data_IF_975115009340
#
_entry.id   IF_975115009340
#
_cell.length_a   1.000
_cell.length_b   1.000
_cell.length_c   1.000
_cell.angle_alpha   90.00
_cell.angle_beta   90.00
_cell.angle_gamma   90.00
#
_symmetry.space_group_name_H-M   'P 1'
#
loop_
_entity.id
_entity.type
_entity.pdbx_description
1 polymer ?
#
# COMPACT_ATOMS: atom_id res chain seq x y z
N UNK A 1 63.61 34.82 5.05
CA UNK A 1 62.53 34.02 5.84
C UNK A 1 61.42 34.67 5.42
N UNK A 2 60.46 34.09 4.24
CA UNK A 2 59.13 34.40 3.83
C UNK A 2 58.28 33.56 4.08
N UNK A 3 57.56 34.17 5.29
CA UNK A 3 56.37 33.11 6.17
C UNK A 3 55.39 32.64 4.64
N UNK A 4 55.37 31.14 5.25
CA UNK A 4 54.16 30.11 3.71
C UNK A 4 53.45 29.85 5.55
N UNK A 5 52.89 29.96 6.06
CA UNK A 5 51.54 30.10 6.78
C UNK A 5 50.46 30.97 6.43
N UNK A 6 49.29 31.05 5.59
CA UNK A 6 48.19 31.08 5.48
C UNK A 6 47.37 30.24 4.97
N UNK A 7 47.71 29.44 4.29
CA UNK A 7 47.09 28.57 2.70
C UNK A 7 46.50 27.53 3.57
N UNK A 8 46.86 27.03 4.40
CA UNK A 8 46.72 25.73 4.98
C UNK A 8 44.90 25.55 5.92
N UNK A 9 45.39 27.39 7.25
CA UNK A 9 44.29 27.31 7.66
C UNK A 9 43.29 27.23 7.02
N UNK A 10 43.10 28.17 5.53
CA UNK A 10 42.12 28.21 4.91
C UNK A 10 41.58 27.32 4.07
N UNK A 11 42.42 26.29 3.67
CA UNK A 11 41.59 25.19 3.54
C UNK A 11 40.77 24.64 4.51
N UNK A 12 41.45 24.58 5.70
CA UNK A 12 40.64 23.79 6.87
C UNK A 12 39.62 24.16 7.28
N UNK A 13 39.31 25.57 7.50
CA UNK A 13 38.57 26.37 7.71
C UNK A 13 37.43 25.96 6.22
N UNK A 14 37.83 26.21 5.26
CA UNK A 14 36.64 25.83 4.08
C UNK A 14 35.99 23.91 4.24
N UNK A 15 37.26 23.66 4.61
CA UNK A 15 36.56 22.14 4.67
C UNK A 15 36.02 21.91 6.20
N UNK A 16 35.96 22.48 6.76
CA UNK A 16 35.10 22.45 8.64
C UNK A 16 33.90 23.41 8.03
N UNK A 17 34.12 24.62 7.07
CA UNK A 17 32.30 24.89 6.69
C UNK A 17 32.25 24.29 6.00
N UNK A 18 32.41 23.95 4.91
CA UNK A 18 31.29 22.65 3.84
C UNK A 18 31.07 21.19 4.46
N UNK A 19 32.23 20.77 5.60
CA UNK A 19 31.15 19.69 6.58
C UNK A 19 30.60 19.90 7.29
N UNK A 20 30.20 21.36 7.88
CA UNK A 20 29.26 22.18 8.90
C UNK A 20 27.86 22.62 7.77
N UNK A 21 27.78 22.58 6.62
CA UNK A 21 26.66 22.62 5.56
C UNK A 21 26.54 21.09 5.38
N UNK A 22 26.63 20.16 5.94
CA UNK A 22 25.79 19.41 6.08
C UNK A 22 24.31 20.22 6.13
N UNK A 23 23.71 20.51 5.15
CA UNK A 23 22.08 21.09 5.17
C UNK A 23 21.66 20.38 5.98
N UNK A 24 21.29 21.41 7.28
CA UNK A 24 20.39 21.09 8.09
C UNK A 24 18.84 20.24 7.55
N UNK A 25 18.82 19.11 7.34
CA UNK A 25 17.56 18.94 6.36
C UNK A 25 16.27 19.15 6.88
N UNK A 26 15.85 20.32 6.31
CA UNK A 26 14.51 21.19 7.07
C UNK A 26 13.65 20.02 7.25
N UNK A 27 12.63 19.91 8.61
CA UNK A 27 11.48 19.07 8.55
C UNK A 27 10.33 19.75 8.02
N UNK A 28 10.02 18.79 6.75
CA UNK A 28 9.24 19.19 5.97
C UNK A 28 7.36 19.02 6.91
N UNK A 29 7.20 18.59 8.09
CA UNK A 29 6.09 18.26 8.81
C UNK A 29 6.03 19.53 10.24
N UNK A 30 5.34 20.40 9.78
CA UNK A 30 5.15 21.14 10.76
C UNK A 30 3.86 20.95 11.11
N UNK A 31 4.08 21.04 13.02
CA UNK A 31 3.08 21.13 14.10
C UNK A 31 1.88 21.65 13.97
N UNK A 32 2.03 23.09 13.02
CA UNK A 32 1.01 23.83 12.97
C UNK A 32 0.07 23.33 11.92
N UNK A 33 0.19 22.53 11.15
CA UNK A 33 -0.32 21.67 10.05
C UNK A 33 -0.92 20.26 10.74
N UNK A 34 -0.79 19.85 11.37
CA UNK A 34 -1.21 18.63 11.39
C UNK A 34 -1.75 18.30 12.39
N UNK A 35 -1.79 19.46 14.12
CA UNK A 35 -2.22 19.55 15.30
C UNK A 35 -3.60 19.98 14.91
N UNK A 36 -4.12 20.68 14.05
CA UNK A 36 -5.62 21.63 13.77
C UNK A 36 -6.25 20.49 13.81
N UNK A 37 -5.96 19.22 12.33
CA UNK A 37 -6.49 18.22 12.13
C UNK A 37 -6.82 17.39 12.87
N UNK A 38 -5.64 17.09 13.96
CA UNK A 38 -5.97 15.84 14.94
C UNK A 38 -6.81 16.30 15.87
N UNK A 39 -6.82 17.21 16.25
CA UNK A 39 -8.24 18.22 17.16
C UNK A 39 -9.67 17.38 16.43
N UNK A 40 -9.76 17.83 15.41
CA UNK A 40 -10.92 17.44 14.32
C UNK A 40 -11.48 16.18 14.31
N UNK A 41 -12.96 15.64 15.07
CA UNK A 41 -13.47 14.31 15.69
C UNK A 41 -14.96 14.50 14.72
N UNK A 42 -14.48 13.98 13.55
CA UNK A 42 -16.30 14.18 12.85
C UNK A 42 -16.88 12.56 13.13
N UNK A 43 -18.00 12.66 14.07
CA UNK A 43 -18.76 11.03 13.88
C UNK A 43 -19.78 11.04 13.24
N UNK A 44 -19.92 10.65 11.90
CA UNK A 44 -21.10 10.60 10.83
C UNK A 44 -22.14 9.58 11.56
N UNK A 45 -23.48 10.37 11.93
CA UNK A 45 -24.00 9.37 12.29
C UNK A 45 -24.94 8.87 11.06
N UNK A 46 -24.60 9.94 9.90
CA UNK A 46 -25.23 8.93 8.71
C UNK A 46 -25.47 7.72 8.12
N UNK A 47 -24.38 7.36 8.18
CA UNK A 47 -24.45 5.71 7.48
C UNK A 47 -25.01 5.06 9.03
N UNK A 48 -25.15 5.27 10.11
CA UNK A 48 -26.42 4.38 10.63
C UNK A 48 -27.58 4.60 10.38
N UNK A 49 -28.18 5.91 10.10
CA UNK A 49 -29.25 6.61 9.77
C UNK A 49 -29.89 5.31 8.15
N UNK A 50 -28.75 5.33 7.02
CA UNK A 50 -28.90 4.78 6.01
C UNK A 50 -28.91 3.23 5.60
N UNK A 51 -28.23 2.84 6.95
CA UNK A 51 -28.10 1.13 7.35
C UNK A 51 -29.92 0.96 7.87
N UNK A 52 -30.07 2.04 9.00
CA UNK A 52 -31.41 1.79 9.29
C UNK A 52 -32.60 1.46 8.44
N UNK A 53 -32.40 2.53 7.26
CA UNK A 53 -33.32 3.09 6.35
C UNK A 53 -33.66 1.66 5.85
N UNK A 54 -32.48 1.09 4.89
CA UNK A 54 -32.20 0.02 3.65
C UNK A 54 -33.02 -1.64 4.87
N UNK A 55 -32.54 -1.33 6.37
CA UNK A 55 -33.28 -2.74 6.79
C UNK A 55 -34.80 -2.66 6.93
N UNK A 56 -34.99 -1.35 7.48
CA UNK A 56 -36.51 -1.02 7.47
C UNK A 56 -37.57 -1.83 6.00
N UNK A 57 -36.35 -1.23 4.81
CA UNK A 57 -37.05 -1.58 3.60
C UNK A 57 -37.36 -3.18 3.03
N UNK A 58 -35.75 -3.98 3.57
CA UNK A 58 -35.48 -5.39 3.36
C UNK A 58 -36.76 -6.20 4.83
N UNK A 59 -36.96 -5.18 5.66
CA UNK A 59 -38.40 -6.21 6.36
C UNK A 59 -40.06 -6.32 5.38
N UNK A 60 -39.84 -5.27 4.97
CA UNK A 60 -41.15 -4.77 4.28
C UNK A 60 -40.78 -5.81 2.41
N UNK A 61 -39.82 -5.72 1.94
CA UNK A 61 -39.57 -6.67 0.64
C UNK A 61 -38.48 -7.35 0.73
N UNK A 62 -38.34 -8.58 1.32
CA UNK A 62 -36.38 -9.45 1.83
C UNK A 62 -36.34 -9.63 0.31
N UNK A 63 -36.75 -9.38 -0.70
CA UNK A 63 -36.08 -9.72 -2.06
C UNK A 63 -35.32 -8.84 -2.47
N UNK A 64 -36.06 -7.25 -2.39
CA UNK A 64 -35.92 -6.02 -3.23
C UNK A 64 -33.88 -5.95 -3.16
N UNK A 65 -33.75 -6.71 -4.22
CA UNK A 65 -32.50 -6.58 -4.67
C UNK A 65 -31.69 -4.93 -5.15
N UNK A 66 -32.02 -4.13 -5.22
CA UNK A 66 -31.93 -2.65 -5.05
C UNK A 66 -31.52 -1.99 -3.53
N UNK A 67 -32.63 -2.40 -2.60
CA UNK A 67 -32.23 -2.39 -1.20
C UNK A 67 -31.30 -3.13 -0.77
N UNK A 68 -30.72 -4.50 -1.38
CA UNK A 68 -29.39 -5.17 -0.77
C UNK A 68 -28.19 -4.75 -1.32
N UNK A 69 -28.29 -4.12 -2.27
CA UNK A 69 -27.22 -3.22 -3.00
C UNK A 69 -26.84 -2.38 -2.90
N UNK A 70 -28.02 -1.20 -2.19
CA UNK A 70 -27.56 -0.45 -1.72
C UNK A 70 -27.22 -0.36 -0.09
N UNK A 71 -27.81 -1.46 0.56
CA UNK A 71 -27.16 -1.80 2.08
C UNK A 71 -25.57 -2.47 1.82
N UNK A 72 -25.35 -3.26 1.13
CA UNK A 72 -23.97 -3.56 0.95
C UNK A 72 -23.14 -2.44 0.90
N UNK A 73 -23.18 -1.39 -0.45
CA UNK A 73 -22.35 -0.33 -0.37
C UNK A 73 -22.48 0.22 0.39
N UNK A 74 -23.35 1.10 1.74
CA UNK A 74 -22.86 1.46 2.97
C UNK A 74 -22.20 0.51 3.84
N UNK A 75 -22.31 -0.49 3.99
CA UNK A 75 -21.41 -1.38 4.75
C UNK A 75 -19.72 -1.25 4.24
N UNK A 76 -19.97 -1.26 2.83
CA UNK A 76 -18.30 -1.29 2.17
C UNK A 76 -17.73 0.06 2.55
N UNK A 77 -18.57 0.86 2.40
CA UNK A 77 -18.29 2.31 2.70
C UNK A 77 -17.61 2.57 4.10
N UNK A 78 -18.10 2.06 4.89
CA UNK A 78 -18.57 1.87 6.36
C UNK A 78 -16.84 1.14 6.71
N UNK A 79 -16.67 0.27 6.33
CA UNK A 79 -15.28 -0.55 6.06
C UNK A 79 -13.84 0.03 5.71
N UNK A 80 -14.07 1.01 4.25
CA UNK A 80 -12.92 2.28 4.41
C UNK A 80 -13.07 3.10 5.05
N UNK A 81 -14.15 3.55 5.81
CA UNK A 81 -13.92 4.72 7.14
C UNK A 81 -13.40 4.42 8.28
N UNK A 82 -13.94 2.99 8.68
CA UNK A 82 -13.77 2.22 9.88
C UNK A 82 -12.21 1.33 9.77
N UNK A 83 -12.16 1.12 9.20
CA UNK A 83 -11.24 -0.59 8.82
C UNK A 83 -11.64 -1.95 9.73
N UNK A 84 -12.93 -1.70 9.65
CA UNK A 84 -13.57 -3.10 10.62
C UNK A 84 -14.26 -4.23 9.68
N UNK A 85 -13.27 -5.14 9.66
CA UNK A 85 -13.86 -5.81 8.39
C UNK A 85 -14.91 -6.46 8.95
N UNK A 86 -15.41 -6.51 9.83
CA UNK A 86 -17.02 -7.34 10.06
C UNK A 86 -17.71 -6.45 9.14
N UNK A 87 -17.41 -4.81 8.85
CA UNK A 87 -18.21 -4.41 8.51
C UNK A 87 -18.41 -5.15 6.76
N UNK A 88 -16.85 -5.19 6.13
CA UNK A 88 -16.76 -5.79 4.92
C UNK A 88 -17.85 -7.22 4.34
N UNK A 89 -17.49 -8.35 5.62
CA UNK A 89 -18.30 -9.40 5.68
C UNK A 89 -19.70 -9.17 5.41
N UNK A 90 -20.16 -8.27 6.46
CA UNK A 90 -21.70 -8.04 6.26
C UNK A 90 -22.07 -7.65 4.40
N UNK A 91 -21.39 -6.92 4.14
CA UNK A 91 -21.56 -6.36 2.68
C UNK A 91 -21.74 -7.53 1.97
N UNK A 92 -20.33 -8.42 1.73
CA UNK A 92 -20.07 -9.62 1.29
C UNK A 92 -21.23 -10.52 1.55
N UNK A 93 -22.08 -10.82 2.83
CA UNK A 93 -22.90 -12.19 2.96
C UNK A 93 -24.32 -11.14 2.52
N UNK A 94 -24.59 -10.39 2.33
CA UNK A 94 -25.96 -9.55 1.96
C UNK A 94 -25.56 -9.97 0.78
N UNK A 95 -24.82 -9.43 -0.64
CA UNK A 95 -25.14 -9.89 -1.88
C UNK A 95 -24.93 -11.05 -1.88
N UNK A 96 -23.99 -12.03 -1.21
CA UNK A 96 -24.43 -13.90 -1.55
C UNK A 96 -25.59 -14.14 -1.49
N UNK A 97 -26.43 -13.71 -0.73
CA UNK A 97 -28.14 -14.11 -0.37
C UNK A 97 -28.69 -14.02 -1.80
N UNK A 98 -28.36 -12.72 -2.67
CA UNK A 98 -28.94 -12.24 -3.64
C UNK A 98 -28.45 -12.68 -4.86
N UNK A 99 -27.63 -14.02 -5.19
CA UNK A 99 -26.78 -14.75 -6.37
C UNK A 99 -27.99 -15.45 -7.21
N UNK A 100 -29.26 -15.67 -6.57
CA UNK A 100 -29.86 -16.55 -7.30
C UNK A 100 -31.63 -15.44 -7.72
N UNK A 101 -30.82 -14.26 -7.79
CA UNK A 101 -31.61 -12.97 -8.54
C UNK A 101 -31.46 -12.47 -9.43
N UNK A 102 -31.81 -12.81 -11.04
CA UNK A 102 -31.67 -12.46 -12.36
C UNK A 102 -32.13 -10.54 -12.00
N UNK A 103 -32.86 -10.27 -11.34
CA UNK A 103 -32.71 -8.69 -11.41
C UNK A 103 -31.94 -7.95 -10.83
N UNK A 104 -30.93 -7.25 -11.19
CA UNK A 104 -29.86 -6.82 -11.16
C UNK A 104 -28.47 -7.47 -10.66
N UNK A 105 -28.10 -8.62 -10.98
CA UNK A 105 -26.88 -9.91 -10.91
C UNK A 105 -25.86 -8.86 -11.70
N UNK A 106 -25.91 -8.34 -12.53
CA UNK A 106 -24.60 -7.90 -12.89
C UNK A 106 -23.75 -6.87 -11.74
N UNK A 107 -24.90 -6.23 -11.21
CA UNK A 107 -24.28 -5.35 -10.10
C UNK A 107 -23.78 -5.74 -9.06
N UNK A 108 -24.65 -6.88 -8.56
CA UNK A 108 -24.12 -7.95 -7.58
C UNK A 108 -22.84 -8.07 -7.83
N UNK A 109 -23.02 -9.01 -9.22
CA UNK A 109 -21.32 -9.09 -9.26
C UNK A 109 -19.91 -8.41 -9.10
N UNK A 110 -20.54 -7.25 -9.96
CA UNK A 110 -19.82 -6.28 -9.66
C UNK A 110 -18.95 -5.76 -8.44
N UNK A 111 -20.32 -5.75 -7.33
CA UNK A 111 -20.06 -5.39 -5.62
C UNK A 111 -18.93 -6.43 -5.18
N UNK A 112 -19.43 -7.46 -5.33
CA UNK A 112 -18.80 -8.95 -5.13
C UNK A 112 -17.08 -8.74 -5.42
N UNK A 113 -17.12 -8.91 -6.74
CA UNK A 113 -15.98 -8.39 -7.09
C UNK A 113 -15.22 -7.01 -6.95
N UNK A 114 -15.60 -6.34 -6.48
CA UNK A 114 -15.33 -5.16 -5.71
C UNK A 114 -14.75 -5.74 -4.06
N UNK A 115 -15.15 -6.24 -3.54
CA UNK A 115 -15.37 -6.89 -2.29
C UNK A 115 -14.15 -7.66 -2.08
N UNK A 116 -13.87 -8.53 -3.04
CA UNK A 116 -13.41 -9.51 -3.02
C UNK A 116 -11.88 -9.11 -3.72
N UNK A 117 -11.84 -8.16 -4.29
CA UNK A 117 -10.44 -7.43 -4.30
C UNK A 117 -10.34 -6.71 -2.78
N UNK A 118 -11.01 -5.96 -1.87
CA UNK A 118 -11.28 -5.44 -0.74
C UNK A 118 -10.64 -6.62 0.08
N UNK A 119 -10.96 -7.89 -0.20
CA UNK A 119 -10.49 -8.95 0.75
C UNK A 119 -8.92 -9.50 0.35
N UNK A 120 -8.12 -9.38 -0.92
CA UNK A 120 -7.09 -9.45 -1.36
C UNK A 120 -7.48 -11.12 -1.91
N UNK A 121 -8.39 -11.84 -2.37
CA UNK A 121 -9.55 -12.61 -2.85
C UNK A 121 -9.72 -12.23 -4.61
N UNK A 122 -8.23 -12.41 -5.28
CA UNK A 122 -8.15 -11.53 -6.59
C UNK A 122 -8.49 -12.60 -7.63
N UNK A 123 -8.57 -13.80 -7.28
CA UNK A 123 -9.04 -14.98 -8.35
C UNK A 123 -11.08 -15.22 -8.11
N UNK A 124 -11.22 -14.99 -6.97
CA UNK A 124 -12.60 -14.83 -6.75
C UNK A 124 -13.07 -13.30 -7.49
N UNK A 125 -12.54 -11.99 -7.56
CA UNK A 125 -12.67 -11.12 -7.83
C UNK A 125 -12.88 -10.92 -9.58
N UNK A 126 -11.70 -11.91 -9.79
CA UNK A 126 -11.36 -11.92 -11.31
C UNK A 126 -13.01 -12.71 -11.71
N UNK A 127 -13.44 -14.01 -11.09
CA UNK A 127 -14.48 -14.49 -11.27
C UNK A 127 -15.48 -13.95 -11.90
N UNK A 128 -15.88 -13.09 -10.65
CA UNK A 128 -16.92 -12.49 -10.74
C UNK A 128 -17.45 -11.37 -11.43
N UNK A 129 -16.10 -10.63 -11.97
CA UNK A 129 -16.26 -9.20 -12.87
C UNK A 129 -16.69 -10.42 -14.29
N UNK A 130 -15.69 -11.60 -14.46
CA UNK A 130 -16.30 -12.14 -15.69
C UNK A 130 -17.80 -12.59 -15.79
N UNK A 131 -17.92 -12.70 -15.08
CA UNK A 131 -19.80 -13.20 -14.62
C UNK A 131 -20.52 -12.28 -14.87
N UNK A 132 -20.20 -10.61 -14.40
CA UNK A 132 -20.84 -9.54 -14.51
C UNK A 132 -20.60 -8.77 -16.14
N UNK A 133 -19.65 -9.17 -16.53
CA UNK A 133 -19.48 -8.94 -17.89
C UNK A 133 -20.00 -9.79 -19.16
N UNK A 134 -20.22 -11.11 -18.62
CA UNK A 134 -21.24 -12.28 -20.04
C UNK A 134 -22.69 -11.59 -19.56
N UNK A 135 -23.32 -10.99 -18.71
CA UNK A 135 -24.48 -10.64 -18.68
C UNK A 135 -24.98 -9.31 -19.51
N UNK A 136 -23.62 -8.90 -19.54
CA UNK A 136 -23.73 -7.84 -20.97
C UNK A 136 -24.18 -5.93 -20.60
N UNK A 137 -24.60 -5.93 -19.26
CA UNK A 137 -24.54 -4.68 -19.12
C UNK A 137 -23.30 -3.95 -18.29
N UNK A 138 -23.37 -2.70 -18.04
CA UNK A 138 -22.45 -1.70 -17.61
C UNK A 138 -20.97 -2.47 -17.59
N UNK A 139 -20.70 -3.01 -18.93
CA UNK A 139 -19.59 -3.31 -19.52
C UNK A 139 -18.23 -2.87 -19.42
N UNK A 140 -18.30 -1.89 -19.11
CA UNK A 140 -17.31 -0.30 -18.92
C UNK A 140 -16.49 -0.86 -17.14
N UNK A 141 -17.44 -0.54 -16.52
CA UNK A 141 -16.91 -1.10 -14.86
C UNK A 141 -16.77 -2.27 -14.74
N UNK A 142 -17.38 -3.60 -15.61
CA UNK A 142 -16.76 -5.09 -15.55
C UNK A 142 -15.36 -5.26 -15.75
N UNK A 143 -14.94 -4.21 -16.74
CA UNK A 143 -13.85 -4.35 -17.63
C UNK A 143 -12.39 -3.43 -16.44
N UNK A 144 -13.11 -2.70 -15.72
CA UNK A 144 -11.99 -2.07 -14.53
C UNK A 144 -11.85 -2.89 -13.66
N UNK A 145 -13.16 -3.96 -12.90
CA UNK A 145 -12.84 -4.36 -12.20
C UNK A 145 -11.93 -5.97 -12.76
N UNK A 146 -11.97 -6.47 -13.62
CA UNK A 146 -11.23 -7.68 -14.59
C UNK A 146 -9.42 -7.07 -15.07
N UNK A 147 -9.59 -5.61 -14.73
CA UNK A 147 -8.07 -4.94 -14.63
C UNK A 147 -7.74 -5.06 -13.80
N UNK A 148 -8.54 -4.34 -12.58
CA UNK A 148 -7.81 -4.30 -11.10
C UNK A 148 -7.37 -5.94 -10.57
N UNK A 149 -8.42 -6.65 -11.27
CA UNK A 149 -7.41 -8.01 -10.55
C UNK A 149 -6.68 -8.92 -11.58
N UNK A 150 -6.77 -8.54 -12.63
CA UNK A 150 -5.26 -8.78 -13.20
C UNK A 150 -3.80 -8.64 -13.49
N UNK A 151 -3.93 -7.09 -13.17
CA UNK A 151 -3.08 -6.69 -12.17
C UNK A 151 -2.68 -7.17 -10.77
N UNK A 152 -3.12 -7.81 -9.83
CA UNK A 152 -2.92 -8.11 -8.74
C UNK A 152 -2.47 -9.83 -8.84
N UNK A 153 -3.12 -10.30 -10.21
CA UNK A 153 -3.32 -11.84 -10.31
C UNK A 153 -1.50 -11.85 -11.13
N UNK A 154 -0.50 -10.73 -11.00
CA UNK A 154 0.49 -10.71 -12.08
C UNK A 154 0.13 -11.10 -13.46
N UNK A 155 -1.21 -10.66 -14.03
CA UNK A 155 -1.71 -10.97 -15.76
C UNK A 155 -1.59 -9.81 -16.32
N UNK A 156 -0.24 -9.58 -16.62
CA UNK A 156 0.06 -7.95 -17.20
C UNK A 156 -0.32 -7.96 -18.48
N UNK A 157 -0.39 -8.73 -19.45
CA UNK A 157 -0.97 -9.20 -20.65
C UNK A 157 -2.17 -8.42 -20.83
N UNK A 158 -2.74 -9.55 -19.99
CA UNK A 158 -4.69 -9.83 -20.12
C UNK A 158 -4.93 -8.15 -19.52
N UNK A 159 -4.33 -7.62 -18.54
CA UNK A 159 -4.49 -6.28 -17.80
C UNK A 159 -4.20 -4.87 -19.19
N UNK A 160 -3.48 -5.09 -19.69
CA UNK A 160 -3.27 -4.24 -21.10
C UNK A 160 -3.95 -4.50 -22.00
N UNK A 161 -4.33 -5.81 -22.42
CA UNK A 161 -5.56 -6.15 -23.30
C UNK A 161 -6.62 -5.34 -22.88
N UNK A 162 -6.94 -5.21 -21.70
CA UNK A 162 -8.32 -4.95 -21.13
C UNK A 162 -8.25 -3.42 -21.06
N UNK A 163 -7.24 -2.64 -21.00
CA UNK A 163 -7.20 -1.35 -20.94
C UNK A 163 -7.63 -0.89 -22.19
N UNK A 164 -6.90 -1.81 -22.61
CA UNK A 164 -7.11 -1.32 -24.94
C UNK A 164 -8.57 -1.13 -24.95
N UNK A 165 -9.23 -2.05 -24.74
CA UNK A 165 -10.57 -2.29 -24.87
C UNK A 165 -11.26 -1.06 -24.50
N UNK A 166 -11.24 -0.01 -23.31
CA UNK A 166 -11.97 0.97 -22.72
C UNK A 166 -12.10 1.72 -23.92
N UNK A 167 -12.81 2.38 -23.95
CA UNK A 167 -13.46 3.46 -25.13
C UNK A 167 -13.19 4.63 -24.66
N UNK A 168 -12.83 5.80 -23.50
CA UNK A 168 -12.97 6.36 -22.79
C UNK A 168 -11.48 6.85 -22.19
N UNK A 169 -10.39 6.85 -23.14
CA UNK A 169 -9.32 7.13 -22.57
C UNK A 169 -8.77 8.40 -21.84
N UNK A 170 -9.78 8.88 -21.70
CA UNK A 170 -9.51 10.52 -20.96
C UNK A 170 -11.00 10.55 -19.75
N UNK A 171 -10.90 9.20 -19.20
CA UNK A 171 -12.19 9.17 -17.90
C UNK A 171 -10.73 9.09 -17.02
N UNK A 172 -11.82 9.77 -15.94
CA UNK A 172 -10.35 9.10 -14.63
C UNK A 172 -10.18 7.46 -14.36
N UNK A 173 -11.35 6.77 -14.35
CA UNK A 173 -11.35 5.42 -14.38
C UNK A 173 -10.43 4.71 -15.20
N UNK A 174 -9.97 5.41 -16.49
CA UNK A 174 -9.28 4.73 -17.52
C UNK A 174 -7.26 5.05 -16.42
N UNK A 175 -7.54 6.46 -16.97
CA UNK A 175 -6.00 7.24 -16.30
C UNK A 175 -5.70 6.79 -15.34
N UNK A 176 -6.39 6.07 -14.13
CA UNK A 176 -6.25 5.38 -13.03
C UNK A 176 -5.29 4.22 -12.96
N UNK A 177 -6.28 3.57 -14.24
CA UNK A 177 -5.50 2.52 -14.68
C UNK A 177 -4.36 2.01 -15.22
N UNK A 178 -4.05 3.25 -16.14
CA UNK A 178 -2.91 3.26 -16.88
C UNK A 178 -1.94 3.95 -16.13
N UNK A 179 -2.18 4.61 -15.21
CA UNK A 179 -1.31 5.42 -14.14
C UNK A 179 -0.77 3.74 -13.47
N UNK A 180 -1.40 2.84 -13.23
CA UNK A 180 -1.07 1.40 -11.69
C UNK A 180 -0.45 0.60 -13.63
N UNK A 181 -0.71 0.64 -14.19
CA UNK A 181 -0.31 -0.37 -15.39
C UNK A 181 1.54 -0.27 -15.40
N UNK A 182 1.72 1.19 -15.68
CA UNK A 182 2.54 2.45 -16.15
C UNK A 182 4.08 2.15 -14.75
N UNK A 183 3.45 2.29 -13.38
CA UNK A 183 3.97 1.92 -12.42
C UNK A 183 4.68 0.68 -12.15
N UNK A 184 3.81 -0.15 -12.72
CA UNK A 184 4.05 -1.88 -12.76
C UNK A 184 4.94 -2.35 -13.69
N UNK A 185 5.22 -1.61 -14.54
CA UNK A 185 6.28 -1.39 -15.86
C UNK A 185 7.39 -0.52 -15.11
N UNK A 186 7.59 0.04 -14.30
CA UNK A 186 8.66 0.54 -13.44
C UNK A 186 9.02 2.67 -14.23
N UNK A 187 7.68 2.79 -14.87
CA UNK A 187 7.76 4.03 -15.52
C UNK A 187 6.49 4.81 -14.61
N UNK A 188 7.56 5.01 -13.17
CA UNK A 188 6.83 6.29 -12.15
C UNK A 188 6.46 7.70 -12.52
N UNK A 189 7.49 8.25 -13.66
CA UNK A 189 7.29 9.56 -13.84
C UNK A 189 5.97 9.29 -14.85
N UNK A 190 5.72 8.64 -16.24
CA UNK A 190 4.54 8.40 -16.63
C UNK A 190 3.21 7.78 -15.61
N UNK A 191 3.55 7.34 -14.88
CA UNK A 191 2.54 6.84 -14.18
C UNK A 191 1.50 8.09 -13.35
N UNK A 192 3.06 9.06 -12.45
CA UNK A 192 2.42 9.98 -11.82
C UNK A 192 1.66 11.04 -12.87
N UNK A 193 2.25 11.71 -14.25
CA UNK A 193 1.68 11.85 -14.87
C UNK A 193 -0.06 11.44 -15.52
N UNK A 194 0.03 10.50 -15.52
CA UNK A 194 -1.32 9.88 -16.06
C UNK A 194 -2.34 10.13 -14.71
N UNK A 195 -1.75 10.06 -13.14
CA UNK A 195 -2.67 10.14 -12.40
C UNK A 195 -2.88 11.90 -12.19
N UNK A 196 -1.87 12.15 -12.04
CA UNK A 196 -2.35 14.09 -12.68
C UNK A 196 -3.43 14.74 -13.58
N UNK A 197 -3.43 14.02 -14.30
CA UNK A 197 -4.21 13.99 -15.49
C UNK A 197 -6.01 13.36 -14.97
N UNK A 198 -5.70 12.76 -14.30
CA UNK A 198 -6.80 11.66 -13.65
C UNK A 198 -7.36 12.77 -12.92
N UNK A 199 -6.46 13.36 -11.46
CA UNK A 199 -6.76 14.10 -11.12
C UNK A 199 -7.55 15.69 -11.13
N UNK A 200 -7.54 15.89 -12.34
CA UNK A 200 -7.98 16.78 -12.81
C UNK A 200 -9.63 16.75 -13.30
N UNK A 201 -10.00 15.39 -13.62
CA UNK A 201 -11.04 14.72 -13.82
C UNK A 201 -11.96 14.83 -12.31
N UNK A 202 -11.40 14.80 -11.70
CA UNK A 202 -12.30 15.13 -10.21
C UNK A 202 -13.16 15.62 -9.61
N UNK A 203 -12.94 17.03 -10.21
CA UNK A 203 -13.97 18.25 -10.66
C UNK A 203 -15.29 17.97 -9.44
N UNK A 204 -16.07 18.59 -8.47
CA UNK A 204 -17.17 18.31 -8.02
C UNK A 204 -17.28 17.16 -7.81
N UNK A 205 -16.32 16.47 -7.11
CA UNK A 205 -16.42 14.83 -6.74
C UNK A 205 -15.33 15.16 -5.54
N UNK A 206 -15.67 15.42 -3.75
CA UNK A 206 -14.87 15.71 -2.98
C UNK A 206 -14.15 14.09 -2.68
N UNK A 207 -14.95 12.97 -2.85
CA UNK A 207 -14.68 11.69 -2.43
C UNK A 207 -13.42 11.42 -3.29
N UNK A 208 -13.55 11.36 -4.11
CA UNK A 208 -13.02 10.59 -5.57
C UNK A 208 -11.23 11.68 -5.84
N UNK A 209 -11.39 13.12 -5.41
CA UNK A 209 -10.59 13.84 -5.63
C UNK A 209 -9.66 13.62 -4.05
N UNK A 210 -9.95 13.67 -2.95
CA UNK A 210 -9.31 13.14 -1.77
C UNK A 210 -8.72 11.60 -1.93
N UNK A 211 -9.65 10.66 -2.68
CA UNK A 211 -8.44 9.92 -2.82
C UNK A 211 -7.93 9.99 -4.04
N UNK A 212 -7.76 10.45 -5.19
CA UNK A 212 -6.97 10.73 -6.12
C UNK A 212 -5.53 11.55 -5.44
N UNK A 213 -5.77 12.49 -5.26
CA UNK A 213 -4.61 13.21 -4.61
C UNK A 213 -3.55 12.76 -2.97
N UNK A 214 -4.55 11.45 -2.04
CA UNK A 214 -3.52 11.24 -1.82
C UNK A 214 -2.71 9.73 -1.87
N UNK A 215 -3.83 9.36 -3.19
CA UNK A 215 -2.26 8.29 -4.08
C UNK A 215 -1.46 9.18 -4.58
N UNK A 216 -1.53 10.40 -5.38
CA UNK A 216 -0.95 11.09 -5.36
C UNK A 216 0.52 11.38 -5.03
N UNK A 217 -0.08 11.52 -3.67
CA UNK A 217 1.06 11.91 -2.56
C UNK A 217 2.03 10.51 -2.08
N UNK A 218 1.39 9.36 -2.01
CA UNK A 218 2.62 8.60 -2.02
C UNK A 218 3.37 8.46 -3.60
N UNK A 219 2.59 8.57 -4.55
CA UNK A 219 3.79 8.36 -6.06
C UNK A 219 4.93 9.29 -5.87
N UNK A 220 4.77 10.89 -5.78
CA UNK A 220 4.88 11.65 -5.03
C UNK A 220 6.24 11.34 -3.93
N UNK A 221 6.11 10.96 -3.17
CA UNK A 221 7.21 10.20 -1.64
C UNK A 221 8.15 8.94 -2.57
N UNK A 222 7.32 7.85 -3.31
CA UNK A 222 8.68 7.35 -4.17
C UNK A 222 9.14 7.55 -5.40
N UNK A 223 8.70 8.91 -5.80
CA UNK A 223 9.97 9.66 -6.79
C UNK A 223 10.60 10.41 -5.94
N UNK A 224 10.36 10.30 -4.40
CA UNK A 224 11.49 11.64 -4.00
C UNK A 224 11.21 12.87 -3.72
N UNK A 225 9.88 12.91 -4.06
CA UNK A 225 9.24 14.88 -4.42
C UNK A 225 8.82 14.87 -3.03
N UNK A 226 9.66 14.95 -1.60
CA UNK A 226 8.61 14.95 -0.21
C UNK A 226 8.12 16.07 -0.02
N UNK A 227 8.08 17.07 -0.28
CA UNK A 227 6.81 18.41 -0.56
C UNK A 227 6.26 18.21 -1.19
N UNK A 228 6.07 17.76 -2.58
CA UNK A 228 4.97 17.70 -3.08
C UNK A 228 3.98 16.14 -2.41
N UNK A 229 4.46 15.33 -1.79
CA UNK A 229 3.90 14.30 -1.80
C UNK A 229 2.68 15.16 -0.39
N UNK A 230 3.95 15.30 0.68
CA UNK A 230 2.98 16.48 1.87
C UNK A 230 2.31 17.49 1.56
N UNK A 231 2.31 18.53 0.03
CA UNK A 231 1.19 19.22 0.13
C UNK A 231 -0.37 18.51 -0.25
N UNK A 232 0.34 17.18 -1.06
CA UNK A 232 -0.92 16.70 -1.67
C UNK A 232 -1.88 15.74 -0.06
N UNK A 233 -0.86 15.35 0.52
CA UNK A 233 -1.87 14.70 1.80
C UNK A 233 -2.63 15.80 2.59
N UNK A 234 -1.77 17.18 3.09
CA UNK A 234 -2.09 18.48 3.20
C UNK A 234 -3.73 18.95 2.44
N UNK A 235 -3.80 18.65 1.38
CA UNK A 235 -4.77 18.81 0.37
C UNK A 235 -6.31 18.13 0.57
N UNK A 236 -5.83 16.87 0.72
CA UNK A 236 -6.65 15.37 0.82
C UNK A 236 -7.56 16.24 2.46
N UNK A 237 -6.71 15.81 3.63
CA UNK A 237 -6.88 16.62 4.58
C UNK A 237 -7.75 17.63 4.74
N UNK A 238 -7.25 18.86 4.10
CA UNK A 238 -8.22 20.27 3.77
C UNK A 238 -9.57 19.53 4.04
N UNK A 239 -10.09 18.95 2.99
CA UNK A 239 -11.29 18.42 2.12
C UNK A 239 -11.79 17.12 3.24
N UNK A 240 -10.69 16.47 3.61
CA UNK A 240 -11.73 15.29 4.84
C UNK A 240 -10.63 15.29 6.06
N UNK A 241 -10.97 15.91 6.94
CA UNK A 241 -9.74 15.79 8.04
C UNK A 241 -9.62 14.42 8.93
N UNK A 242 -10.32 13.51 8.67
CA UNK A 242 -10.50 11.89 9.10
C UNK A 242 -9.67 10.82 7.75
N UNK A 243 -9.12 11.54 7.25
CA UNK A 243 -8.78 10.59 6.14
C UNK A 243 -7.33 10.17 6.56
N UNK A 244 -7.81 8.59 6.72
CA UNK A 244 -6.32 8.09 7.68
C UNK A 244 -5.49 7.94 6.78
N UNK A 245 -5.73 7.45 5.55
CA UNK A 245 -4.30 7.36 4.47
C UNK A 245 -3.26 8.79 4.62
N UNK A 246 -3.75 9.91 4.39
CA UNK A 246 -3.23 10.90 4.45
C UNK A 246 -2.60 11.08 5.88
N UNK A 247 -2.96 10.97 7.12
CA UNK A 247 -2.30 10.94 7.91
C UNK A 247 -1.21 9.92 7.85
N UNK A 248 -1.37 8.89 7.88
CA UNK A 248 0.08 7.85 7.70
C UNK A 248 0.77 8.26 6.62
N UNK A 249 0.48 8.98 5.79
CA UNK A 249 1.59 9.38 4.65
C UNK A 249 2.21 10.68 5.43
N UNK A 250 1.36 11.53 5.90
CA UNK A 250 2.03 12.41 6.87
C UNK A 250 2.85 12.10 8.32
N UNK A 251 2.77 10.88 8.65
CA UNK A 251 3.51 10.30 9.37
C UNK A 251 4.29 9.81 9.11
N UNK A 252 4.94 9.15 7.66
CA UNK A 252 5.97 8.32 6.94
C UNK A 252 6.90 9.53 6.95
N UNK A 253 6.42 10.68 6.36
CA UNK A 253 7.24 11.69 6.33
C UNK A 253 7.93 12.17 7.11
N UNK A 254 7.35 12.66 8.48
CA UNK A 254 7.94 12.83 9.81
C UNK A 254 8.99 11.87 10.00
N UNK A 255 8.60 10.73 9.91
CA UNK A 255 9.68 8.92 10.49
C UNK A 255 10.88 8.80 9.18
N UNK A 256 9.80 8.92 7.93
CA UNK A 256 11.33 8.26 7.05
C UNK A 256 11.90 9.83 6.50
N UNK A 257 11.53 10.55 6.57
CA UNK A 257 12.37 12.02 5.83
C UNK A 257 12.73 12.63 7.13
N UNK A 258 11.65 13.11 7.97
CA UNK A 258 12.44 14.07 9.07
C UNK A 258 13.17 13.79 10.07
N UNK A 259 13.05 12.09 10.16
CA UNK A 259 13.94 11.47 11.11
C UNK A 259 13.30 11.68 12.57
N UNK A 260 11.92 11.86 12.44
CA UNK A 260 11.22 12.24 13.46
C UNK A 260 10.45 11.83 13.94
N UNK A 261 10.61 10.15 14.68
CA UNK A 261 9.48 9.18 15.13
C UNK A 261 8.28 9.57 16.28
N UNK A 262 8.70 10.76 17.01
CA UNK A 262 7.95 11.09 17.98
C UNK A 262 6.35 11.82 17.49
N UNK A 263 6.50 12.40 16.27
CA UNK A 263 5.64 13.46 15.75
C UNK A 263 4.92 12.44 14.92
N UNK A 264 5.81 10.96 14.21
CA UNK A 264 4.95 10.11 13.44
C UNK A 264 3.87 9.10 14.52
N UNK A 265 4.31 8.81 15.58
CA UNK A 265 4.06 8.28 16.54
C UNK A 265 2.47 8.96 17.08
N UNK A 266 2.63 10.37 17.46
CA UNK A 266 1.27 11.14 17.77
C UNK A 266 0.45 11.01 16.41
N UNK A 267 0.78 11.40 15.80
CA UNK A 267 -0.18 11.27 14.36
C UNK A 267 -1.16 9.47 14.06
N UNK A 268 -0.13 9.16 14.40
CA UNK A 268 -0.69 7.32 14.33
C UNK A 268 -1.55 6.71 15.06
N UNK A 269 -1.05 6.95 16.75
CA UNK A 269 -1.71 6.66 17.71
C UNK A 269 -3.06 7.17 17.52
N UNK A 270 -3.27 8.70 17.07
CA UNK A 270 -4.29 9.60 17.03
C UNK A 270 -5.08 8.86 15.93
N UNK A 271 -4.48 8.92 14.82
CA UNK A 271 -5.29 8.29 14.04
C UNK A 271 -5.97 6.62 14.42
N UNK A 272 -4.94 5.71 15.00
CA UNK A 272 -6.05 4.42 15.48
C UNK A 272 -6.87 4.51 16.70
N UNK A 273 -6.89 5.61 17.29
CA UNK A 273 -7.94 5.97 17.78
C UNK A 273 -9.93 5.98 17.71
N UNK A 274 -9.46 6.45 16.45
CA UNK A 274 -10.82 6.26 15.82
C UNK A 274 -10.96 5.47 14.41
N UNK A 275 -10.13 4.85 13.66
CA UNK A 275 -9.92 4.16 12.75
C UNK A 275 -8.66 2.86 13.32
N UNK A 276 -9.04 2.11 13.72
CA UNK A 276 -8.01 0.76 14.11
C UNK A 276 -7.51 -0.18 12.93
N UNK A 277 -6.88 0.68 12.09
CA UNK A 277 -6.42 -0.22 11.52
C UNK A 277 -5.30 -0.95 11.15
N UNK A 278 -5.06 -2.16 11.05
CA UNK A 278 -3.80 -3.17 11.69
C UNK A 278 -2.55 -2.50 11.24
N UNK A 279 -2.24 -1.69 9.95
CA UNK A 279 -0.83 -1.51 9.38
C UNK A 279 -0.43 -0.28 10.18
N UNK A 280 -1.25 0.44 11.48
CA UNK A 280 -0.47 1.31 12.10
C UNK A 280 0.50 0.90 13.24
N UNK A 281 -0.36 -0.37 13.29
CA UNK A 281 0.35 -0.94 14.74
C UNK A 281 2.03 -1.40 14.01
N UNK A 282 2.01 -1.85 12.44
CA UNK A 282 3.17 -2.25 12.04
C UNK A 282 3.65 -0.97 11.75
N UNK A 283 3.64 0.09 11.32
CA UNK A 283 4.23 1.39 11.62
C UNK A 283 4.78 1.69 12.76
N UNK A 284 4.39 1.65 14.08
CA UNK A 284 4.29 2.16 15.42
C UNK A 284 5.79 0.87 15.72
N UNK A 285 5.40 -0.46 15.57
CA UNK A 285 6.28 -1.34 16.06
C UNK A 285 7.75 -1.00 15.51
N UNK A 286 7.68 -0.28 13.99
CA UNK A 286 9.02 -0.33 13.34
C UNK A 286 9.46 0.81 14.06
N UNK A 287 8.78 2.29 14.32
CA UNK A 287 9.46 3.21 15.15
C UNK A 287 10.11 2.78 16.02
N UNK A 288 9.30 2.02 17.38
CA UNK A 288 9.72 1.34 18.54
C UNK A 288 11.22 0.81 18.42
N UNK A 289 11.06 0.17 17.39
CA UNK A 289 12.67 -0.82 16.94
C UNK A 289 13.73 0.34 16.49
N UNK A 290 13.46 1.28 15.72
CA UNK A 290 14.02 2.07 15.64
C UNK A 290 14.41 3.37 16.76
N UNK A 291 13.76 3.48 17.65
CA UNK A 291 13.99 4.07 18.95
C UNK A 291 14.96 3.03 20.00
N UNK A 292 15.21 1.70 19.22
CA UNK A 292 15.91 0.73 20.05
C UNK A 292 14.64 0.40 21.44
N UNK A 293 13.50 0.68 21.11
CA UNK A 293 12.97 -0.18 22.06
C UNK A 293 12.01 -1.33 21.90
N UNK A 294 13.24 -2.39 22.00
CA UNK A 294 12.78 -3.85 21.33
C UNK A 294 11.28 -4.61 21.94
N UNK A 295 11.54 -4.50 23.18
CA UNK A 295 10.19 -5.16 23.69
C UNK A 295 8.65 -4.02 23.44
N UNK A 296 9.14 -3.22 23.34
CA UNK A 296 7.79 -2.30 22.80
C UNK A 296 7.51 -2.78 21.15
N UNK A 297 8.24 -2.53 20.47
CA UNK A 297 8.13 -3.08 19.03
C UNK A 297 7.55 -4.56 19.07
N UNK A 298 8.08 -5.57 20.08
CA UNK A 298 7.86 -6.92 19.84
C UNK A 298 6.73 -7.48 20.29
N UNK A 299 6.35 -6.75 21.15
CA UNK A 299 4.50 -6.19 22.14
C UNK A 299 3.46 -5.86 21.11
N UNK A 300 3.44 -4.60 19.97
CA UNK A 300 3.08 -4.02 19.36
C UNK A 300 3.10 -5.26 18.15
N UNK A 301 4.06 -5.61 17.47
CA UNK A 301 4.15 -6.76 16.31
C UNK A 301 3.43 -7.67 16.92
N UNK A 302 3.89 -8.69 17.66
CA UNK A 302 2.98 -9.91 18.19
C UNK A 302 1.30 -9.82 18.34
N UNK A 303 0.85 -8.25 18.87
CA UNK A 303 -0.87 -7.80 18.78
C UNK A 303 -1.30 -7.59 17.45
N UNK A 304 -0.59 -6.93 16.16
CA UNK A 304 -0.35 -6.80 15.07
C UNK A 304 -0.79 -8.35 13.98
N UNK A 305 0.30 -9.46 14.53
CA UNK A 305 0.35 -10.59 14.01
C UNK A 305 -1.08 -11.41 14.80
N UNK A 306 -1.44 -11.33 15.79
CA UNK A 306 -2.65 -11.63 16.19
C UNK A 306 -3.87 -11.55 16.08
N UNK A 307 -3.98 -9.81 15.58
CA UNK A 307 -4.78 -9.05 15.04
C UNK A 307 -4.94 -10.09 13.55
N UNK A 308 -3.84 -10.10 12.28
CA UNK A 308 -4.34 -10.11 10.94
C UNK A 308 -4.15 -11.39 10.93
N UNK A 309 -4.07 -12.48 11.31
CA UNK A 309 -3.62 -14.09 11.43
C UNK A 309 -5.77 -14.44 12.16
N UNK A 310 -6.73 -13.60 12.04
CA UNK A 310 -7.57 -14.67 12.46
C UNK A 310 -8.32 -14.65 10.95
N UNK A 311 -8.90 -15.56 11.50
CA UNK A 311 -9.74 -16.24 9.87
C UNK A 311 -10.72 -15.70 8.82
N UNK A 312 -11.11 -14.46 9.72
CA UNK A 312 -12.25 -13.39 9.01
C UNK A 312 -11.00 -12.21 8.63
N UNK A 313 -10.20 -12.10 8.30
CA UNK A 313 -9.19 -11.53 7.31
C UNK A 313 -8.44 -12.01 6.33
N UNK A 314 -9.23 -13.10 6.03
CA UNK A 314 -8.90 -14.04 4.47
C UNK A 314 -6.87 -13.81 4.60
N UNK A 315 -6.65 -13.48 3.36
CA UNK A 315 -5.98 -13.46 2.60
C UNK A 315 -5.08 -11.95 2.69
N UNK A 316 -5.99 -10.71 3.11
CA UNK A 316 -5.57 -9.25 2.85
C UNK A 316 -4.36 -9.15 3.61
N UNK A 317 -3.56 -9.75 4.19
CA UNK A 317 -2.39 -9.35 4.98
C UNK A 317 -2.11 -10.58 4.95
N UNK A 318 -1.91 -11.21 3.72
CA UNK A 318 -0.61 -12.61 3.48
C UNK A 318 0.71 -12.05 3.52
N UNK A 319 1.11 -11.17 2.96
CA UNK A 319 2.08 -10.29 2.53
C UNK A 319 3.35 -10.72 3.89
N UNK A 320 2.69 -9.66 4.78
CA UNK A 320 3.37 -9.67 6.03
C UNK A 320 3.09 -10.66 7.38
N UNK A 321 2.20 -11.74 7.10
CA UNK A 321 2.35 -12.54 7.70
C UNK A 321 3.52 -13.42 7.39
N UNK A 322 3.69 -13.75 6.12
CA UNK A 322 4.78 -14.30 5.28
C UNK A 322 6.28 -13.62 5.99
N UNK A 323 6.09 -12.41 6.08
CA UNK A 323 7.41 -11.81 5.96
C UNK A 323 7.70 -11.78 8.08
N UNK A 324 6.63 -11.95 8.91
CA UNK A 324 6.78 -11.80 10.07
C UNK A 324 7.02 -13.59 10.22
N UNK A 325 6.51 -14.63 9.47
CA UNK A 325 6.70 -16.06 10.29
C UNK A 325 7.96 -16.15 9.92
N UNK A 326 8.84 -15.17 8.43
CA UNK A 326 10.10 -15.91 7.75
C UNK A 326 11.43 -15.41 9.11
N UNK A 327 11.01 -14.40 10.18
CA UNK A 327 12.18 -14.26 11.07
C UNK A 327 11.96 -15.11 11.89
N UNK A 328 10.08 -15.88 12.72
CA UNK A 328 10.11 -16.51 13.51
C UNK A 328 10.46 -18.12 13.41
N UNK A 329 9.23 -18.18 12.21
CA UNK A 329 9.17 -19.74 11.98
C UNK A 329 9.24 -19.49 10.20
N UNK A 330 10.55 -19.79 9.88
CA UNK A 330 10.83 -19.92 8.19
C UNK A 330 10.18 -20.97 7.64
N UNK A 331 9.94 -22.28 8.09
CA UNK A 331 9.01 -23.05 7.09
C UNK A 331 7.95 -22.81 7.53
N UNK A 332 6.88 -22.33 8.45
CA UNK A 332 5.75 -21.68 8.01
C UNK A 332 5.37 -20.45 7.26
N UNK A 333 6.63 -20.23 7.13
CA UNK A 333 6.50 -18.43 6.08
C UNK A 333 7.03 -19.25 4.19
N UNK A 334 7.66 -20.64 4.49
CA UNK A 334 7.48 -21.32 3.12
C UNK A 334 6.13 -21.82 2.41
N UNK A 335 5.61 -22.64 3.92
CA UNK A 335 4.12 -23.15 3.52
C UNK A 335 3.32 -22.17 3.19
N UNK A 336 2.94 -20.95 3.75
CA UNK A 336 2.09 -19.98 3.17
C UNK A 336 2.61 -18.75 2.33
N UNK A 337 4.05 -19.00 1.82
CA UNK A 337 4.36 -18.58 0.09
C UNK A 337 3.98 -19.57 -1.14
N UNK A 338 3.94 -20.82 -0.50
CA UNK A 338 3.63 -21.68 -1.49
C UNK A 338 2.27 -22.13 -2.06
N UNK A 339 1.11 -21.10 -0.81
CA UNK A 339 -0.39 -20.82 -0.69
C UNK A 339 -0.23 -19.52 -1.85
N UNK A 340 0.25 -18.79 -1.26
CA UNK A 340 -0.02 -17.60 -1.88
C UNK A 340 0.04 -17.41 -3.35
N UNK A 341 1.15 -18.24 -4.08
CA UNK A 341 1.47 -18.39 -5.30
C UNK A 341 0.53 -19.16 -6.06
N UNK A 342 -0.28 -20.44 -5.14
CA UNK A 342 -0.92 -20.88 -6.43
C UNK A 342 -2.26 -19.98 -6.48
N UNK A 343 -2.79 -18.74 -5.67
CA UNK A 343 -3.34 -17.66 -5.69
C UNK A 343 -3.29 -16.75 -6.40
N UNK A 344 -1.89 -16.00 -6.76
CA UNK A 344 -1.57 -15.03 -7.18
C UNK A 344 0.51 -15.09 -7.53
N UNK A 345 0.13 -15.55 -8.91
CA UNK A 345 1.85 -15.70 -9.59
C UNK A 345 2.74 -14.58 -9.92
N UNK A 346 2.31 -13.42 -9.31
CA UNK A 346 3.58 -12.47 -9.37
C UNK A 346 4.68 -12.29 -9.18
N UNK A 347 5.85 -11.35 -9.59
CA UNK A 347 7.11 -11.67 -9.44
C UNK A 347 6.75 -11.45 -7.68
N UNK A 348 6.42 -10.56 -7.61
CA UNK A 348 6.62 -9.65 -5.58
C UNK A 348 6.08 -11.38 -4.75
N UNK A 349 5.21 -12.22 -5.30
CA UNK A 349 4.61 -13.01 -4.57
C UNK A 349 5.80 -14.15 -4.45
N UNK A 350 6.57 -14.45 -5.71
CA UNK A 350 7.64 -15.16 -6.04
C UNK A 350 8.68 -14.93 -4.52
N UNK A 351 9.19 -13.47 -4.51
CA UNK A 351 9.96 -12.88 -3.74
C UNK A 351 9.76 -13.45 -2.61
N UNK A 352 8.12 -13.13 -1.70
CA UNK A 352 8.03 -13.79 -0.62
C UNK A 352 8.60 -15.55 -0.50
N UNK A 353 8.66 -15.92 -1.77
CA UNK A 353 8.94 -17.26 -1.20
C UNK A 353 10.23 -17.57 -1.35
N UNK A 354 10.80 -17.39 -2.38
CA UNK A 354 12.79 -16.55 -2.39
C UNK A 354 12.68 -16.43 -0.81
N UNK A 355 12.95 -15.38 -0.63
CA UNK A 355 12.91 -14.79 0.78
C UNK A 355 12.64 -15.65 1.89
N UNK A 356 11.37 -16.69 2.02
CA UNK A 356 10.91 -17.25 2.84
C UNK A 356 11.85 -18.86 2.84
N UNK A 357 12.91 -19.37 1.26
CA UNK A 357 13.74 -19.90 1.65
C UNK A 357 14.97 -19.71 1.89
N UNK A 358 15.53 -18.41 1.94
CA UNK A 358 16.81 -17.87 2.22
C UNK A 358 16.77 -18.06 3.94
N UNK A 359 15.47 -17.66 4.38
CA UNK A 359 15.06 -17.38 5.86
C UNK A 359 15.22 -18.82 6.64
N UNK A 360 15.26 -19.56 5.56
CA UNK A 360 15.21 -21.27 6.28
C UNK A 360 16.37 -21.93 5.68
N UNK A 361 17.32 -21.29 5.55
CA UNK A 361 18.56 -21.42 4.93
C UNK A 361 18.71 -22.56 3.98
N UNK A 362 17.93 -22.75 2.88
CA UNK A 362 17.62 -23.37 1.60
C UNK A 362 18.25 -22.56 0.87
N UNK A 363 19.12 -21.19 0.70
CA UNK A 363 19.96 -20.84 -0.25
C UNK A 363 19.74 -21.46 -1.54
N UNK A 364 20.07 -22.62 -2.29
CA UNK A 364 19.63 -23.14 -3.47
C UNK A 364 18.45 -22.98 -3.89
N UNK A 365 17.29 -22.84 -3.07
CA UNK A 365 16.12 -22.77 -3.52
C UNK A 365 15.92 -21.73 -3.95
N UNK A 366 16.54 -20.42 -3.01
CA UNK A 366 16.09 -19.08 -2.78
C UNK A 366 16.68 -18.72 -4.14
N UNK A 367 18.06 -18.85 -4.82
CA UNK A 367 18.15 -18.23 -5.94
C UNK A 367 17.75 -18.78 -7.02
N UNK A 368 17.23 -20.36 -7.30
CA UNK A 368 16.50 -20.55 -7.99
C UNK A 368 14.98 -19.87 -8.52
N UNK A 369 14.75 -19.59 -7.31
CA UNK A 369 13.31 -19.00 -6.94
C UNK A 369 13.83 -17.67 -7.77
N UNK A 370 14.37 -17.19 -7.25
CA UNK A 370 14.92 -15.18 -7.24
C UNK A 370 15.31 -14.97 -8.91
N UNK A 371 15.96 -16.06 -9.63
CA UNK A 371 16.83 -16.23 -11.05
C UNK A 371 15.20 -16.50 -11.65
N UNK A 372 14.49 -17.09 -11.61
CA UNK A 372 13.51 -17.68 -12.61
C UNK A 372 11.82 -16.69 -12.64
N UNK A 373 11.50 -16.29 -11.14
CA UNK A 373 10.26 -15.54 -11.89
C UNK A 373 10.49 -14.46 -10.90
N UNK A 374 11.75 -13.50 -10.14
CA UNK A 374 12.01 -12.24 -9.52
C UNK A 374 12.73 -10.89 -10.60
N UNK A 375 13.90 -11.38 -10.51
CA UNK A 375 15.37 -10.63 -10.78
C UNK A 375 14.63 -10.45 -12.63
N UNK A 376 14.58 -8.93 -12.58
CA UNK A 376 14.42 -8.12 -13.70
C UNK A 376 12.59 -8.10 -14.31
N UNK A 377 12.14 -8.57 -13.18
CA UNK A 377 10.47 -9.00 -13.60
C UNK A 377 9.51 -7.57 -12.50
N UNK A 378 10.97 -6.94 -11.59
CA UNK A 378 9.57 -6.24 -10.47
C UNK A 378 10.87 -5.23 -9.91
N UNK A 379 10.41 -3.65 -9.81
CA UNK A 379 11.21 -2.39 -9.65
C UNK A 379 10.99 -2.40 -8.19
N UNK A 380 9.67 -3.11 -7.04
CA UNK A 380 9.76 -2.90 -5.89
C UNK A 380 11.31 -2.81 -5.18
N UNK A 381 11.32 -1.34 -4.16
CA UNK A 381 12.49 -1.35 -3.55
C UNK A 381 12.98 -2.49 -2.79
N UNK A 382 11.77 -3.20 -1.77
CA UNK A 382 11.97 -4.16 -1.09
C UNK A 382 12.56 -5.18 -1.55
N UNK A 383 11.76 -5.84 -2.80
CA UNK A 383 12.25 -7.13 -4.04
C UNK A 383 13.89 -6.99 -3.76
N UNK A 384 14.44 -6.25 -4.47
CA UNK A 384 15.42 -5.57 -4.86
C UNK A 384 16.33 -5.90 -3.29
N UNK A 385 16.44 -5.03 -2.04
CA UNK A 385 16.88 -5.55 -0.87
C UNK A 385 16.90 -7.14 -0.78
N UNK A 386 16.14 -7.49 -0.72
CA UNK A 386 15.88 -9.03 -0.57
C UNK A 386 17.00 -9.96 -1.58
N UNK A 387 16.69 -9.97 -2.59
CA UNK A 387 17.67 -10.53 -3.92
C UNK A 387 19.03 -9.60 -3.32
N UNK A 388 19.28 -8.76 -2.92
CA UNK A 388 20.67 -8.16 -3.15
C UNK A 388 21.14 -9.26 -1.85
N UNK A 389 20.51 -9.19 -0.57
CA UNK A 389 20.81 -10.18 0.76
C UNK A 389 21.27 -11.69 0.25
N UNK A 390 20.12 -12.28 -0.74
CA UNK A 390 20.28 -13.66 -1.38
C UNK A 390 21.56 -13.78 -1.95
N UNK A 391 21.83 -12.76 -2.95
CA UNK A 391 23.22 -12.69 -3.83
C UNK A 391 24.25 -12.52 -3.00
N UNK A 392 24.04 -11.97 -1.92
CA UNK A 392 25.12 -11.85 -0.78
C UNK A 392 25.44 -13.21 -0.76
N UNK A 393 25.10 -14.02 0.14
CA UNK A 393 24.90 -14.83 0.87
C UNK A 393 25.48 -16.32 -0.29
N UNK A 394 25.26 -16.12 -1.47
CA UNK A 394 25.72 -16.95 -2.58
C UNK A 394 26.51 -16.66 -3.13
N UNK A 395 27.59 -15.40 -2.47
CA UNK A 395 28.72 -14.67 -2.89
C UNK A 395 28.79 -13.88 -4.40
N UNK A 396 27.90 -13.81 -4.75
CA UNK A 396 27.65 -13.02 -6.47
C UNK A 396 27.51 -11.48 -5.50
N UNK A 397 28.83 -10.80 -4.88
CA UNK A 397 28.96 -9.92 -4.55
C UNK A 397 28.62 -8.47 -5.02
N UNK A 398 29.08 -8.71 -6.10
CA UNK A 398 28.78 -7.63 -7.36
C UNK A 398 27.47 -7.56 -8.09
N UNK A 399 26.58 -8.22 -7.74
CA UNK A 399 25.27 -8.19 -8.52
C UNK A 399 24.15 -7.74 -6.95
N UNK A 400 24.80 -8.55 -5.77
CA UNK A 400 24.40 -7.80 -4.27
C UNK A 400 24.71 -6.39 -4.46
N UNK A 401 25.41 -6.07 -4.11
CA UNK A 401 25.90 -4.57 -4.43
C UNK A 401 25.14 -3.28 -5.88
N UNK A 402 25.19 -3.98 -6.70
CA UNK A 402 24.11 -3.58 -7.67
C UNK A 402 22.57 -3.50 -7.01
N UNK A 403 21.76 -4.09 -6.66
CA UNK A 403 20.96 -4.68 -6.30
C UNK A 403 19.97 -3.71 -4.84
N UNK A 404 21.21 -3.36 -3.92
CA UNK A 404 21.02 -2.64 -2.99
C UNK A 404 21.65 -1.68 -2.73
N UNK A 405 22.38 -0.93 -4.00
CA UNK A 405 22.60 0.07 -4.27
C UNK A 405 21.31 0.70 -5.20
N UNK A 406 20.32 0.18 -5.96
CA UNK A 406 19.65 0.48 -6.75
C UNK A 406 18.26 0.68 -5.37
N UNK A 407 18.20 -0.41 -4.75
CA UNK A 407 17.49 -0.30 -3.25
C UNK A 407 17.35 1.22 -2.77
N UNK A 408 18.38 1.40 -2.67
CA UNK A 408 18.50 2.38 -1.50
C UNK A 408 18.30 3.95 -2.74
N UNK A 409 18.34 3.61 -4.00
CA UNK A 409 17.65 4.86 -4.57
C UNK A 409 16.36 5.42 -3.64
N UNK A 410 15.63 4.38 -3.31
CA UNK A 410 14.31 4.67 -2.86
C UNK A 410 14.25 4.56 -0.80
N UNK A 411 15.04 5.34 -0.76
CA UNK A 411 15.32 5.34 0.58
C UNK A 411 14.24 5.88 1.26
N UNK A 412 13.29 6.86 1.25
CA UNK A 412 11.96 6.88 1.64
C UNK A 412 11.03 6.16 1.56
N UNK A 413 11.08 5.12 1.17
CA UNK A 413 9.79 4.10 0.73
C UNK A 413 10.14 3.21 1.27
N UNK A 414 11.68 2.71 1.69
CA UNK A 414 11.89 1.58 2.46
C UNK A 414 12.06 1.56 4.07
N UNK A 415 12.02 2.80 4.09
CA UNK A 415 12.21 3.86 5.84
C UNK A 415 13.39 3.44 6.30
N UNK A 416 14.12 4.22 7.18
CA UNK A 416 15.15 4.38 8.07
C UNK A 416 15.59 2.97 8.23
N UNK A 417 14.73 2.33 8.99
CA UNK A 417 15.65 0.37 9.27
C UNK A 417 15.90 -0.20 7.85
N UNK A 418 14.83 -0.46 7.04
CA UNK A 418 15.53 -1.46 6.26
C UNK A 418 16.66 -0.28 5.51
N UNK A 419 16.65 1.03 5.22
CA UNK A 419 17.99 1.59 4.33
C UNK A 419 19.01 1.76 5.74
N UNK A 420 19.19 1.31 6.98
CA UNK A 420 20.49 1.24 7.68
C UNK A 420 20.55 -0.41 7.48
N UNK A 421 19.72 -1.66 7.21
CA UNK A 421 20.30 -2.62 7.10
C UNK A 421 21.40 -2.45 5.68
N UNK A 422 20.51 -1.95 4.75
CA UNK A 422 21.31 -2.40 3.24
C UNK A 422 22.86 -1.35 3.67
N UNK A 423 22.84 -0.08 3.65
CA UNK A 423 23.81 0.58 4.26
C UNK A 423 24.74 -0.17 5.12
N UNK A 424 24.58 -1.33 6.16
CA UNK A 424 25.67 -2.32 6.70
C UNK A 424 25.91 -3.22 5.99
N UNK A 425 25.03 -4.21 5.29
CA UNK A 425 25.16 -5.05 4.41
C UNK A 425 25.97 -4.57 3.02
N UNK A 426 26.29 -3.18 2.92
CA UNK A 426 27.14 -2.99 1.46
C UNK A 426 28.45 -2.54 2.07
N UNK A 427 28.69 -2.38 3.12
CA UNK A 427 29.75 -2.13 4.15
C UNK A 427 30.50 -3.59 4.53
N UNK A 428 29.55 -4.69 4.47
CA UNK A 428 30.66 -6.04 4.86
C UNK A 428 30.66 -6.50 3.65
#
# INVERSE_FOLDING_TARGET
MKTVIPTIALVFLGLVIFLSLKLEKKDIVKSNDYLSILSQNSSSTKDQKEIEFWNQKLKIDSNCTACKLKLASVWSKKFREKASINDLLKADSILQTSLDQKLGITSIYQQLASISISRHNFQESWKYAQLALEEGEKKERSHFLLFDAALELGKYGEAEDILQKLKDKNSFNYLLRASKLEDKKGDLDQAIQLMEKGLEKTKGNDELFVWAISNLGDMYGHAGEIEKSYMAFLQALAINPNHSHSKMGLAWIAYSHDGNPSIAQEILIKTYSYKPDPQIKLMLAEMAEYEKNYELAELILQDYYDIISQAKYGFMYSKYLILIDAEKDSEKAVARSLIEINRRASPEIYDLLAWSYFKNDELKKALKIAEEHVLGKTFEPEVLYHLGLIYKEAGENSKSQELLEEALESEFELGPMMSLEIKKALKN
#
